data_IF_762253380163
#
_entry.id   IF_762253380163
#
_cell.length_a   1.000
_cell.length_b   1.000
_cell.length_c   1.000
_cell.angle_alpha   90.00
_cell.angle_beta   90.00
_cell.angle_gamma   90.00
#
_symmetry.space_group_name_H-M   'P 1'
#
loop_
_entity.id
_entity.type
_entity.pdbx_description
1 polymer ?
#
# COMPACT_ATOMS: atom_id res chain seq x y z
N UNK A 1 -44.50 9.11 59.53
CA UNK A 1 -43.43 8.52 60.23
C UNK A 1 -42.29 8.15 59.61
N UNK A 2 -41.09 8.71 59.71
CA UNK A 2 -40.10 9.36 58.76
C UNK A 2 -38.97 8.71 59.47
N UNK A 3 -38.15 7.81 58.30
CA UNK A 3 -37.04 7.28 59.15
C UNK A 3 -36.05 6.88 57.77
N UNK A 4 -35.40 8.26 57.37
CA UNK A 4 -34.08 8.37 57.26
C UNK A 4 -33.34 6.98 56.42
N UNK A 5 -32.52 7.06 55.61
CA UNK A 5 -31.14 7.81 55.04
C UNK A 5 -31.12 8.36 54.29
N UNK A 6 -30.07 9.41 54.60
CA UNK A 6 -29.99 11.07 53.98
C UNK A 6 -27.76 10.86 53.82
N UNK A 7 -27.31 10.59 53.44
CA UNK A 7 -25.94 10.77 53.12
C UNK A 7 -25.25 10.57 51.72
N UNK A 8 -24.91 11.17 50.71
CA UNK A 8 -24.41 12.42 50.71
C UNK A 8 -22.73 12.47 50.28
N UNK A 9 -22.51 12.13 49.41
CA UNK A 9 -21.25 13.51 48.98
C UNK A 9 -21.13 13.51 47.69
N UNK A 10 -20.88 15.01 47.11
CA UNK A 10 -20.68 15.64 45.74
C UNK A 10 -19.00 15.47 45.92
N UNK A 11 -18.58 15.08 45.05
CA UNK A 11 -16.84 15.50 44.44
C UNK A 11 -17.12 15.56 43.10
N UNK A 12 -16.93 16.71 42.43
CA UNK A 12 -16.68 17.08 41.01
C UNK A 12 -14.92 17.12 41.32
N UNK A 13 -14.64 16.36 39.89
CA UNK A 13 -12.95 16.43 39.83
C UNK A 13 -12.72 15.58 38.34
N UNK A 14 -12.76 16.47 36.95
CA UNK A 14 -12.21 16.31 36.62
C UNK A 14 -10.92 15.49 35.68
N UNK A 15 -10.51 15.25 34.92
CA UNK A 15 -9.66 14.71 33.79
C UNK A 15 -8.57 13.52 34.14
N UNK A 16 -8.90 11.89 33.86
CA UNK A 16 -8.38 11.50 33.17
C UNK A 16 -8.34 10.56 31.63
N UNK A 17 -8.58 11.47 30.66
CA UNK A 17 -8.44 11.09 29.44
C UNK A 17 -6.96 10.40 29.10
N UNK A 18 -6.36 9.69 29.98
CA UNK A 18 -5.23 8.83 30.25
C UNK A 18 -5.36 8.18 29.29
N UNK A 19 -4.61 8.55 27.79
CA UNK A 19 -3.62 7.25 26.77
C UNK A 19 -3.93 5.75 26.66
N UNK A 20 -5.50 5.20 26.19
CA UNK A 20 -4.95 3.88 25.70
C UNK A 20 -4.15 4.44 24.40
N UNK A 21 -2.99 2.83 24.68
CA UNK A 21 -1.65 2.97 23.87
C UNK A 21 -2.91 2.63 22.21
N UNK A 22 -3.20 3.01 21.16
CA UNK A 22 -4.25 2.82 20.16
C UNK A 22 -3.38 1.43 20.00
N UNK A 23 -4.36 0.59 19.65
CA UNK A 23 -3.83 -0.61 19.30
C UNK A 23 -3.63 -0.70 17.51
N UNK A 24 -2.77 -0.69 17.61
CA UNK A 24 -2.30 -0.97 15.65
C UNK A 24 -2.81 -2.20 15.43
N UNK A 25 -4.24 -1.94 14.83
CA UNK A 25 -4.87 -3.12 13.98
C UNK A 25 -4.20 -3.27 13.10
N UNK A 26 -4.08 -4.28 13.12
CA UNK A 26 -3.17 -4.97 12.00
C UNK A 26 -4.28 -4.41 10.31
N UNK A 27 -3.60 -3.88 9.50
CA UNK A 27 -4.56 -3.18 8.36
C UNK A 27 -4.41 -4.47 7.48
N UNK A 28 -5.74 -5.09 7.30
CA UNK A 28 -6.14 -6.39 5.98
C UNK A 28 -5.02 -6.21 5.10
N UNK A 29 -4.00 -7.41 4.82
CA UNK A 29 -3.23 -7.77 3.52
C UNK A 29 -4.37 -7.40 2.56
N UNK A 30 -4.35 -7.05 1.36
CA UNK A 30 -5.26 -7.37 0.16
C UNK A 30 -5.01 -8.94 -0.33
N UNK A 31 -5.79 -9.40 -0.81
CA UNK A 31 -5.68 -10.25 -1.25
C UNK A 31 -5.25 -10.68 -3.33
N UNK A 32 -4.51 -10.16 -3.42
CA UNK A 32 -3.90 -9.39 -4.96
C UNK A 32 -4.29 -11.12 -5.76
N UNK A 33 -3.69 -11.97 -5.02
CA UNK A 33 -3.93 -13.54 -5.81
C UNK A 33 -5.29 -13.85 -6.31
N UNK A 34 -6.54 -13.38 -5.58
CA UNK A 34 -7.61 -13.80 -6.33
C UNK A 34 -8.27 -12.84 -7.27
N UNK A 35 -7.08 -11.51 -7.53
CA UNK A 35 -8.07 -10.87 -8.55
C UNK A 35 -7.75 -11.15 -9.97
N UNK A 36 -8.65 -11.30 -10.77
CA UNK A 36 -8.21 -11.71 -12.49
C UNK A 36 -6.99 -11.28 -12.71
N UNK A 37 -6.04 -12.37 -13.60
CA UNK A 37 -4.75 -11.72 -13.91
C UNK A 37 -5.29 -11.08 -15.70
N UNK A 38 -4.82 -9.66 -15.26
CA UNK A 38 -4.42 -8.91 -16.53
C UNK A 38 -3.11 -9.70 -17.97
N UNK A 39 -3.34 -9.37 -19.19
CA UNK A 39 -2.35 -9.90 -20.13
C UNK A 39 -1.18 -9.26 -19.89
N UNK A 40 0.22 -10.00 -19.42
CA UNK A 40 1.04 -9.09 -19.52
C UNK A 40 2.29 -8.05 -20.66
N UNK A 41 1.31 -8.82 -21.63
CA UNK A 41 2.08 -8.24 -22.93
C UNK A 41 1.58 -6.99 -23.29
N UNK A 42 -0.02 -6.49 -23.14
CA UNK A 42 -0.09 -5.35 -22.52
C UNK A 42 0.38 -4.13 -21.67
N UNK A 43 1.30 -4.66 -21.01
CA UNK A 43 1.98 -3.64 -19.87
C UNK A 43 3.55 -4.06 -20.41
N UNK A 44 4.05 -4.52 -21.35
CA UNK A 44 5.23 -4.62 -21.77
C UNK A 44 6.01 -3.53 -21.99
N UNK A 45 6.97 -3.25 -21.14
CA UNK A 45 7.89 -2.21 -21.81
C UNK A 45 9.30 -2.21 -21.57
N UNK A 46 10.59 -1.55 -22.49
CA UNK A 46 11.66 -1.79 -22.00
C UNK A 46 12.43 -3.09 -23.43
N UNK A 47 11.61 -2.77 -24.29
CA UNK A 47 12.02 -4.45 -25.49
C UNK A 47 11.44 -5.81 -24.20
N UNK A 48 9.95 -5.62 -23.39
CA UNK A 48 9.51 -6.47 -22.55
C UNK A 48 10.88 -6.97 -21.27
N UNK A 49 11.99 -6.31 -20.73
CA UNK A 49 12.71 -5.75 -19.51
C UNK A 49 11.77 -5.70 -18.51
N UNK A 50 10.98 -4.97 -18.46
CA UNK A 50 9.68 -4.85 -17.38
C UNK A 50 8.38 -4.91 -17.89
N UNK A 51 7.43 -5.08 -17.13
CA UNK A 51 5.89 -4.76 -16.75
C UNK A 51 5.44 -3.30 -16.15
N UNK A 52 5.29 -2.27 -17.16
CA UNK A 52 4.59 -0.85 -16.45
C UNK A 52 3.28 -0.79 -16.23
N UNK A 53 2.85 -0.15 -15.19
CA UNK A 53 1.02 0.31 -15.37
C UNK A 53 0.59 1.76 -14.35
N UNK A 54 -0.01 2.15 -14.80
CA UNK A 54 -0.64 3.33 -14.37
C UNK A 54 -1.62 2.66 -12.90
N UNK A 55 -1.71 3.04 -12.01
CA UNK A 55 -2.63 2.71 -11.05
C UNK A 55 -3.72 3.13 -10.13
N UNK A 56 -3.30 4.71 -9.98
CA UNK A 56 -3.66 5.94 -9.33
C UNK A 56 -3.35 6.90 -10.68
N UNK A 57 -3.96 8.08 -10.02
CA UNK A 57 -3.46 9.51 -10.77
C UNK A 57 -2.33 9.93 -10.26
N UNK A 58 -1.48 9.69 -11.51
CA UNK A 58 -0.32 10.49 -11.26
C UNK A 58 0.90 8.81 -10.68
N UNK A 59 0.69 7.81 -10.34
CA UNK A 59 0.92 6.78 -9.61
C UNK A 59 1.80 6.03 -10.78
N UNK A 60 2.99 5.31 -11.39
CA UNK A 60 2.87 4.51 -12.08
C UNK A 60 3.79 3.29 -11.46
N UNK A 61 3.84 2.47 -11.81
CA UNK A 61 4.13 0.57 -10.98
C UNK A 61 5.10 -0.09 -12.12
N UNK A 62 6.05 -0.40 -11.87
CA UNK A 62 6.68 -1.40 -12.44
C UNK A 62 7.24 -2.48 -11.71
N UNK A 63 7.45 -3.67 -12.73
CA UNK A 63 8.17 -4.96 -12.46
C UNK A 63 8.95 -5.16 -13.43
N UNK A 64 10.72 -5.41 -12.86
CA UNK A 64 11.66 -5.76 -13.31
C UNK A 64 11.85 -7.45 -13.73
N UNK A 65 11.75 -7.53 -14.94
CA UNK A 65 11.74 -9.13 -14.79
C UNK A 65 12.55 -9.74 -15.12
N UNK A 66 13.89 -8.84 -14.82
CA UNK A 66 15.33 -9.39 -14.80
C UNK A 66 15.84 -9.72 -13.45
N UNK A 67 15.48 -8.83 -12.65
CA UNK A 67 15.80 -8.58 -11.29
C UNK A 67 14.47 -9.18 -10.10
N UNK A 68 13.56 -9.21 -10.58
CA UNK A 68 11.98 -9.04 -10.44
C UNK A 68 11.93 -8.18 -8.32
N UNK A 69 12.67 -7.07 -9.19
CA UNK A 69 12.34 -6.09 -8.48
C UNK A 69 10.83 -5.23 -8.62
N UNK A 70 10.32 -4.40 -7.72
CA UNK A 70 9.03 -4.25 -8.05
C UNK A 70 8.81 -2.62 -7.39
N UNK A 71 7.87 -1.74 -7.85
CA UNK A 71 7.83 -0.85 -6.77
C UNK A 71 6.77 0.37 -7.94
N UNK A 72 6.44 1.35 -7.10
CA UNK A 72 5.63 2.43 -7.63
C UNK A 72 6.77 4.01 -7.39
N UNK A 73 6.17 4.91 -7.78
CA UNK A 73 6.28 6.42 -8.00
C UNK A 73 5.97 7.36 -8.61
N UNK A 74 5.38 8.35 -8.02
CA UNK A 74 4.31 9.38 -8.33
C UNK A 74 3.91 9.98 -6.79
N UNK A 75 2.85 10.68 -7.06
CA UNK A 75 1.94 11.43 -5.74
C UNK A 75 1.60 10.14 -4.94
N UNK A 76 1.98 9.31 -4.16
CA UNK A 76 1.63 8.18 -3.64
C UNK A 76 0.63 8.89 -2.45
N UNK A 77 -0.49 8.47 -2.36
CA UNK A 77 -1.09 9.27 -1.31
C UNK A 77 -1.12 8.61 0.50
N UNK A 78 -1.24 9.47 1.25
CA UNK A 78 -0.80 9.16 2.57
C UNK A 78 0.18 7.93 3.04
N UNK A 79 1.40 8.39 1.91
CA UNK A 79 2.51 7.38 1.61
C UNK A 79 3.22 8.28 3.36
N UNK A 80 4.05 7.10 4.38
CA UNK A 80 4.47 7.42 5.33
C UNK A 80 5.47 8.94 4.95
N UNK A 81 5.98 9.52 5.38
CA UNK A 81 6.86 11.31 5.76
C UNK A 81 6.29 11.58 3.92
N UNK A 82 5.69 11.35 3.34
CA UNK A 82 5.36 12.33 2.02
C UNK A 82 6.10 11.68 0.91
N UNK A 83 6.68 10.41 1.29
CA UNK A 83 7.50 9.30 0.21
C UNK A 83 6.40 9.46 -1.05
N UNK A 84 7.43 9.28 -2.43
CA UNK A 84 7.08 9.66 -3.63
C UNK A 84 7.47 8.44 -4.17
N UNK A 85 7.83 7.02 -3.37
CA UNK A 85 8.60 5.90 -4.26
C UNK A 85 7.95 4.85 -3.10
N UNK A 86 8.03 3.56 -3.49
CA UNK A 86 8.18 2.59 -2.71
C UNK A 86 8.92 1.26 -3.67
N UNK A 87 9.76 0.22 -3.08
CA UNK A 87 10.46 -0.57 -3.81
C UNK A 87 10.34 -1.59 -2.89
N UNK A 88 9.99 -3.00 -3.45
CA UNK A 88 10.81 -4.22 -3.26
C UNK A 88 11.36 -5.12 -3.94
N UNK A 89 11.97 -5.95 -3.66
CA UNK A 89 12.47 -6.93 -4.25
C UNK A 89 12.45 -8.26 -3.87
N UNK A 90 13.26 -9.14 -4.67
CA UNK A 90 12.37 -10.58 -4.79
C UNK A 90 13.17 -11.22 -3.13
N UNK A 91 13.86 -11.13 -2.74
CA UNK A 91 14.66 -11.49 -1.53
C UNK A 91 14.68 -10.30 0.05
N UNK A 92 13.93 -8.95 -0.38
CA UNK A 92 14.62 -7.91 0.75
C UNK A 92 13.10 -7.14 1.27
N UNK A 93 13.18 -6.20 2.20
CA UNK A 93 11.84 -5.97 2.40
C UNK A 93 11.28 -4.38 1.78
N UNK A 94 10.22 -4.46 1.88
CA UNK A 94 9.60 -3.33 0.71
C UNK A 94 9.62 -2.04 1.66
N UNK A 95 9.46 -0.52 1.14
CA UNK A 95 10.09 0.04 1.95
C UNK A 95 9.80 1.61 0.76
N UNK A 96 9.28 2.32 1.47
CA UNK A 96 8.63 3.62 0.97
C UNK A 96 9.95 5.05 1.49
N UNK A 97 10.06 5.81 0.43
CA UNK A 97 11.51 6.38 0.25
C UNK A 97 10.96 8.00 -0.51
N UNK A 98 11.86 8.71 -0.53
CA UNK A 98 11.62 9.97 -1.15
C UNK A 98 12.90 10.30 -2.65
N UNK A 99 12.67 10.01 -3.13
CA UNK A 99 13.92 9.97 -4.71
C UNK A 99 13.40 11.36 -5.83
N UNK A 100 14.62 11.60 -5.77
CA UNK A 100 14.74 12.84 -6.80
C UNK A 100 13.85 12.43 -8.44
N UNK A 101 14.39 10.70 -8.62
CA UNK A 101 13.56 10.14 -9.86
C UNK A 101 13.48 8.68 -9.83
N UNK A 102 12.11 8.70 -10.59
CA UNK A 102 11.35 7.83 -10.58
C UNK A 102 12.07 6.13 -10.58
N UNK A 103 11.71 4.90 -9.78
CA UNK A 103 12.73 3.80 -10.04
C UNK A 103 13.28 3.23 -11.01
N UNK A 104 12.46 3.73 -12.59
CA UNK A 104 13.42 3.31 -13.43
C UNK A 104 12.83 4.65 -14.57
N UNK A 105 13.12 5.22 -14.15
CA UNK A 105 12.91 6.55 -14.94
C UNK A 105 11.48 6.72 -15.55
N UNK A 106 11.32 8.06 -16.40
CA UNK A 106 9.95 8.11 -16.23
C UNK A 106 9.75 7.70 -17.13
N UNK A 107 7.82 7.08 -17.36
CA UNK A 107 7.61 5.93 -17.85
C UNK A 107 6.45 6.64 -18.66
N UNK A 108 6.77 7.53 -19.71
CA UNK A 108 4.97 8.35 -20.37
C UNK A 108 4.09 7.29 -20.80
N UNK A 109 2.72 7.88 -20.11
CA UNK A 109 1.65 7.14 -20.49
C UNK A 109 1.83 5.46 -20.32
N UNK A 110 2.22 5.21 -19.28
CA UNK A 110 2.12 3.77 -18.83
C UNK A 110 0.38 3.01 -18.93
N UNK A 111 -0.01 1.96 -19.56
CA UNK A 111 -1.25 1.84 -19.46
C UNK A 111 -1.63 1.69 -18.29
N UNK A 112 -3.05 1.87 -18.03
CA UNK A 112 -4.01 1.59 -17.21
C UNK A 112 -4.10 0.33 -16.04
N UNK A 113 -3.51 -0.13 -15.44
CA UNK A 113 -4.18 -1.79 -15.03
C UNK A 113 -5.72 -1.85 -14.53
N UNK A 114 -6.41 -2.01 -15.16
CA UNK A 114 -7.84 -2.29 -14.87
C UNK A 114 -8.75 -2.71 -13.43
N UNK A 115 -9.34 -1.81 -12.70
CA UNK A 115 -9.41 -2.03 -11.79
C UNK A 115 -10.07 -3.82 -11.80
N UNK A 116 -9.89 -4.11 -10.04
CA UNK A 116 -9.93 -5.61 -9.98
C UNK A 116 -9.31 -6.48 -10.63
N UNK A 117 -7.99 -6.29 -11.37
CA UNK A 117 -7.42 -7.09 -12.19
C UNK A 117 -5.52 -6.91 -11.57
N UNK A 118 -5.14 -8.03 -11.71
CA UNK A 118 -3.34 -8.19 -11.29
C UNK A 118 -2.85 -8.52 -12.50
N UNK A 119 -1.30 -7.92 -12.25
CA UNK A 119 -0.57 -8.12 -12.87
C UNK A 119 0.22 -9.01 -12.12
N UNK A 120 1.20 -10.05 -12.85
CA UNK A 120 2.24 -10.67 -12.16
C UNK A 120 3.07 -11.24 -12.70
N UNK A 121 4.50 -11.62 -11.84
CA UNK A 121 5.82 -11.96 -12.36
C UNK A 121 6.43 -12.89 -11.43
N UNK A 122 6.10 -14.16 -11.71
CA UNK A 122 7.08 -14.84 -10.61
C UNK A 122 6.17 -14.93 -9.55
N UNK A 123 7.20 -14.59 -8.62
CA UNK A 123 6.83 -14.39 -7.26
C UNK A 123 5.92 -13.27 -6.88
N UNK A 124 6.00 -11.87 -7.68
CA UNK A 124 5.22 -11.32 -7.13
C UNK A 124 3.94 -10.49 -8.24
N UNK A 125 3.46 -9.63 -7.01
CA UNK A 125 1.51 -10.16 -8.04
C UNK A 125 1.47 -8.74 -7.38
N UNK A 126 0.66 -7.61 -8.53
CA UNK A 126 0.86 -6.45 -8.52
C UNK A 126 -0.87 -6.26 -8.49
N UNK A 127 -1.51 -5.27 -8.00
CA UNK A 127 -2.99 -5.29 -8.69
C UNK A 127 -3.51 -4.52 -7.84
N UNK A 128 -4.56 -3.80 -8.68
CA UNK A 128 -5.71 -2.32 -8.57
C UNK A 128 -7.16 -3.01 -8.47
N UNK A 129 -7.10 -2.49 -7.11
CA UNK A 129 -8.98 -3.21 -6.82
C UNK A 129 -9.87 -1.64 -7.35
N UNK A 130 -9.90 -1.15 -7.72
CA UNK A 130 -10.05 0.31 -8.12
C UNK A 130 -9.84 1.49 -6.90
N UNK A 131 -9.34 1.45 -5.65
CA UNK A 131 -9.54 2.57 -5.20
C UNK A 131 -7.86 2.09 -4.46
N UNK A 132 -7.23 1.06 -4.16
CA UNK A 132 -5.63 1.28 -4.07
C UNK A 132 -5.07 -0.17 -5.02
N UNK A 133 -3.85 0.54 -4.85
CA UNK A 133 -2.96 -0.11 -5.83
C UNK A 133 -1.67 -0.95 -4.43
N UNK A 134 -1.79 -2.03 -5.04
CA UNK A 134 -0.81 -3.14 -4.04
C UNK A 134 -0.07 -4.35 -4.95
N UNK A 135 0.80 -4.79 -4.44
CA UNK A 135 1.95 -5.38 -4.50
C UNK A 135 2.19 -6.27 -3.30
N UNK A 136 2.17 -7.86 -4.22
CA UNK A 136 2.81 -8.64 -2.90
C UNK A 136 4.17 -9.90 -3.29
N UNK A 137 4.95 -9.91 -2.97
CA UNK A 137 5.84 -10.72 -2.73
C UNK A 137 5.67 -12.48 -2.21
N UNK A 138 5.21 -13.20 -2.96
CA UNK A 138 4.83 -14.35 -2.39
C UNK A 138 5.59 -15.04 -1.90
N UNK A 139 6.99 -14.82 -2.12
CA UNK A 139 8.22 -15.88 -1.74
C UNK A 139 8.81 -15.25 0.07
N UNK A 140 8.19 -14.36 0.31
CA UNK A 140 8.75 -13.34 2.03
C UNK A 140 7.10 -13.27 2.71
N UNK A 141 6.08 -12.68 1.77
CA UNK A 141 5.03 -12.81 2.39
C UNK A 141 5.37 -10.57 2.28
N UNK A 142 6.53 -10.29 1.89
CA UNK A 142 6.64 -8.70 2.64
C UNK A 142 5.79 -8.09 1.02
N UNK A 143 5.59 -6.66 1.42
CA UNK A 143 4.70 -6.36 0.03
C UNK A 143 4.17 -4.39 0.65
N UNK A 144 3.30 -4.02 0.44
CA UNK A 144 2.92 -2.78 -0.02
C UNK A 144 1.16 -2.77 -0.41
N UNK A 145 0.63 -1.54 0.02
CA UNK A 145 -0.53 -1.50 -0.09
C UNK A 145 -0.11 0.57 -0.01
N UNK A 146 -0.85 1.02 -1.53
CA UNK A 146 -1.08 2.58 -1.85
C UNK A 146 -2.36 2.62 -1.98
N UNK A 147 -3.14 3.60 -1.61
CA UNK A 147 -4.22 4.06 -0.90
C UNK A 147 -4.68 5.64 -0.07
N UNK A 148 -5.53 6.24 -0.71
CA UNK A 148 -6.12 7.55 -0.32
C UNK A 148 -6.61 7.77 1.03
N UNK A 149 -7.02 6.25 1.90
CA UNK A 149 -6.89 6.03 3.14
C UNK A 149 -5.92 5.70 3.89
N UNK A 150 -4.64 5.38 3.46
CA UNK A 150 -3.18 4.67 4.22
C UNK A 150 -2.44 3.56 3.29
N UNK A 151 -1.28 4.18 3.00
CA UNK A 151 0.25 3.64 2.99
C UNK A 151 0.51 3.27 3.55
N UNK A 152 1.02 1.95 3.09
CA UNK A 152 1.95 1.05 3.88
C UNK A 152 2.70 -0.09 3.60
N UNK A 153 3.81 -0.70 4.27
CA UNK A 153 4.66 -1.69 4.05
C UNK A 153 4.23 -2.85 4.72
N UNK A 154 4.46 -4.00 4.45
CA UNK A 154 4.95 -5.22 5.61
C UNK A 154 5.43 -6.23 4.91
#
# INVERSE_FOLDING_TARGET
MLNRILAGMAGAAAAAVLGMPGVAAAQPVPNINAMPPANPKDFAANDGAWYVFSALDGVTCVVDRGSGSYGCSGPLPAAPNGANMVTGNVGGGVGFANANRPMYGAVENAPALPPNSRLSFKTVSCGNDGFATSCINTLNQSGFVISPTGSFAF
#
